data_IF_418430556119
#
_entry.id   IF_418430556119
#
_cell.length_a   1.000
_cell.length_b   1.000
_cell.length_c   1.000
_cell.angle_alpha   90.00
_cell.angle_beta   90.00
_cell.angle_gamma   90.00
#
_symmetry.space_group_name_H-M   'P 1'
#
loop_
_entity.id
_entity.type
_entity.pdbx_description
1 polymer ?
#
# COMPACT_ATOMS: atom_id res chain seq x y z
N UNK A 1 -19.76 28.87 41.69
CA UNK A 1 -21.16 28.51 40.16
C UNK A 1 -20.07 29.01 39.05
N UNK A 2 -19.47 30.51 39.00
CA UNK A 2 -18.90 31.06 37.82
C UNK A 2 -17.52 29.97 37.12
N UNK A 3 -16.51 29.72 38.33
CA UNK A 3 -15.26 29.21 38.05
C UNK A 3 -15.80 27.90 36.91
N UNK A 4 -16.65 26.84 37.72
CA UNK A 4 -17.32 25.18 37.39
C UNK A 4 -17.60 25.59 35.71
N UNK A 5 -18.38 26.54 35.25
CA UNK A 5 -18.97 26.56 33.83
C UNK A 5 -17.58 26.99 33.14
N UNK A 6 -16.64 27.88 33.57
CA UNK A 6 -15.55 28.12 32.71
C UNK A 6 -14.50 26.91 32.38
N UNK A 7 -14.26 26.41 33.88
CA UNK A 7 -13.43 24.75 33.12
C UNK A 7 -14.67 23.90 32.30
N UNK A 8 -15.93 23.55 32.88
CA UNK A 8 -16.67 23.29 31.62
C UNK A 8 -16.37 23.84 29.80
N UNK A 9 -16.42 24.49 29.88
CA UNK A 9 -16.22 25.57 28.45
C UNK A 9 -14.53 25.27 28.07
N UNK A 10 -13.76 25.50 28.95
CA UNK A 10 -12.50 24.87 28.45
C UNK A 10 -12.05 23.74 28.28
N UNK A 11 -12.91 22.25 28.76
CA UNK A 11 -12.93 21.19 28.25
C UNK A 11 -13.58 21.19 27.43
N UNK A 12 -14.36 21.71 26.70
CA UNK A 12 -15.27 21.56 25.64
C UNK A 12 -14.74 22.18 24.46
N UNK A 13 -14.07 23.36 24.97
CA UNK A 13 -12.85 23.85 23.74
C UNK A 13 -11.66 22.49 23.69
N UNK A 14 -11.16 21.96 24.27
CA UNK A 14 -9.95 21.12 24.20
C UNK A 14 -10.30 19.86 23.06
N UNK A 15 -11.59 19.32 23.47
CA UNK A 15 -12.32 18.24 22.59
C UNK A 15 -13.16 18.39 21.50
N UNK A 16 -13.30 19.64 21.15
CA UNK A 16 -13.61 19.68 20.14
C UNK A 16 -12.30 20.04 19.04
N UNK A 17 -11.45 20.64 19.61
CA UNK A 17 -10.07 20.46 19.31
C UNK A 17 -9.11 19.43 19.09
N UNK A 18 -9.15 19.07 19.93
CA UNK A 18 -8.38 17.31 19.15
C UNK A 18 -9.44 16.57 18.83
N UNK A 19 -11.06 16.67 19.08
CA UNK A 19 -11.73 15.98 18.06
C UNK A 19 -11.73 16.60 16.51
N UNK A 20 -11.81 17.21 16.20
CA UNK A 20 -11.22 18.40 14.86
C UNK A 20 -9.96 17.92 14.59
N UNK A 21 -8.72 17.49 15.09
CA UNK A 21 -7.04 17.15 14.74
C UNK A 21 -7.16 15.58 14.52
N UNK A 22 -8.38 14.96 15.18
CA UNK A 22 -7.85 13.56 14.34
C UNK A 22 -8.65 13.36 13.69
N UNK A 23 -10.23 14.07 12.91
CA UNK A 23 -10.53 14.05 12.12
C UNK A 23 -10.08 14.28 10.91
N UNK A 24 -9.36 15.96 10.66
CA UNK A 24 -8.17 16.52 9.80
C UNK A 24 -7.59 14.88 9.25
N UNK A 25 -6.89 14.54 10.71
CA UNK A 25 -5.64 13.30 10.39
C UNK A 25 -6.15 12.13 9.71
N UNK A 26 -7.27 11.38 10.37
CA UNK A 26 -7.92 10.56 9.76
C UNK A 26 -8.14 10.68 8.18
N UNK A 27 -8.88 12.23 7.61
CA UNK A 27 -9.27 12.83 6.16
C UNK A 27 -8.19 12.86 5.65
N UNK A 28 -7.10 12.95 5.71
CA UNK A 28 -5.53 13.28 5.06
C UNK A 28 -5.41 11.60 4.37
N UNK A 29 -5.40 10.73 5.95
CA UNK A 29 -5.34 9.35 5.73
C UNK A 29 -6.10 8.79 4.21
N UNK A 30 -7.33 8.96 4.23
CA UNK A 30 -8.33 8.67 3.44
C UNK A 30 -8.16 9.22 1.93
N UNK A 31 -7.70 10.23 2.15
CA UNK A 31 -7.56 11.18 0.50
C UNK A 31 -5.87 10.31 -0.14
N UNK A 32 -5.63 10.07 1.06
CA UNK A 32 -4.25 9.17 -0.17
C UNK A 32 -4.33 8.39 -1.04
N UNK A 33 -5.63 7.69 -0.91
CA UNK A 33 -6.43 6.88 -2.06
C UNK A 33 -7.16 7.53 -3.06
N UNK A 34 -6.57 7.66 -4.46
CA UNK A 34 -7.38 8.49 -4.94
C UNK A 34 -7.75 7.41 -6.00
N UNK A 35 -9.23 8.02 -6.64
CA UNK A 35 -9.77 7.34 -7.68
C UNK A 35 -9.07 7.71 -9.19
N UNK A 36 -9.04 5.77 -10.07
CA UNK A 36 -8.68 5.93 -11.03
C UNK A 36 -10.04 6.68 -12.10
N UNK A 37 -9.64 7.69 -13.38
CA UNK A 37 -10.25 8.00 -14.36
C UNK A 37 -10.43 6.85 -15.23
N UNK A 38 -11.58 6.91 -15.65
CA UNK A 38 -11.92 5.82 -17.07
C UNK A 38 -11.12 5.90 -18.06
N UNK A 39 -10.02 6.93 -18.48
CA UNK A 39 -9.68 7.23 -19.54
C UNK A 39 -8.37 5.92 -19.14
N UNK A 40 -7.98 6.47 -17.88
CA UNK A 40 -6.73 5.33 -16.77
C UNK A 40 -6.88 4.11 -16.96
N UNK A 41 -8.31 3.84 -16.30
CA UNK A 41 -8.68 2.29 -16.39
C UNK A 41 -8.65 1.57 -17.83
N UNK A 42 -8.75 2.30 -18.94
CA UNK A 42 -9.02 1.71 -20.24
C UNK A 42 -7.50 1.89 -20.46
N UNK A 43 -6.61 2.38 -20.49
CA UNK A 43 -5.28 1.99 -20.79
C UNK A 43 -4.77 1.51 -20.13
N UNK A 44 -4.92 0.88 -18.41
CA UNK A 44 -4.07 -0.05 -18.31
C UNK A 44 -4.73 -1.67 -18.50
N UNK A 45 -5.50 -1.47 -18.54
CA UNK A 45 -6.58 -2.48 -19.37
C UNK A 45 -5.66 -3.26 -20.81
N UNK A 46 -5.58 -2.24 -21.79
CA UNK A 46 -5.39 -2.16 -22.83
C UNK A 46 -3.65 -2.51 -23.12
N UNK A 47 -3.12 -2.08 -21.69
CA UNK A 47 -1.69 -2.53 -21.76
C UNK A 47 -1.43 -3.93 -21.43
N UNK A 48 -2.33 -4.15 -20.60
CA UNK A 48 -2.73 -5.77 -20.15
C UNK A 48 -2.92 -6.63 -21.27
N UNK A 49 -3.42 -6.06 -22.17
CA UNK A 49 -3.99 -7.23 -24.03
C UNK A 49 -2.78 -6.71 -24.82
N UNK A 50 -2.09 -5.95 -25.06
CA UNK A 50 -0.89 -5.82 -26.33
C UNK A 50 0.50 -5.66 -25.86
N UNK A 51 0.74 -6.13 -24.49
CA UNK A 51 2.13 -6.23 -24.46
C UNK A 51 2.34 -8.12 -23.84
N UNK A 52 2.57 -8.55 -24.76
CA UNK A 52 3.56 -10.32 -24.66
C UNK A 52 5.00 -9.71 -24.66
N UNK A 53 5.37 -8.95 -24.33
CA UNK A 53 7.14 -8.94 -24.14
C UNK A 53 7.66 -9.11 -22.84
N UNK A 54 7.76 -10.11 -22.29
CA UNK A 54 8.72 -10.52 -21.54
C UNK A 54 10.19 -9.94 -21.96
N UNK A 55 10.40 -8.62 -20.71
CA UNK A 55 11.34 -8.29 -20.14
C UNK A 55 11.76 -9.04 -19.11
N UNK A 56 12.41 -9.78 -19.56
CA UNK A 56 13.61 -10.73 -17.90
C UNK A 56 13.61 -9.54 -17.53
N UNK A 57 13.47 -9.83 -15.48
CA UNK A 57 13.72 -9.01 -14.54
C UNK A 57 15.13 -9.10 -14.62
N UNK A 58 15.98 -7.56 -14.35
CA UNK A 58 17.08 -8.09 -14.30
C UNK A 58 17.64 -8.67 -13.25
N UNK A 59 18.58 -9.91 -13.31
CA UNK A 59 19.22 -10.97 -11.96
C UNK A 59 20.07 -10.36 -10.92
N UNK A 60 19.94 -9.27 -10.55
CA UNK A 60 20.78 -8.65 -9.48
C UNK A 60 19.96 -8.28 -8.16
N UNK A 61 19.63 -9.10 -7.62
CA UNK A 61 18.72 -8.60 -6.26
C UNK A 61 19.35 -8.46 -5.32
N UNK A 62 18.99 -7.32 -5.79
CA UNK A 62 19.49 -5.73 -4.49
C UNK A 62 18.60 -5.91 -3.51
N UNK A 63 18.88 -5.92 -2.44
CA UNK A 63 18.03 -5.72 -1.19
C UNK A 63 17.84 -4.38 -0.77
N UNK A 64 16.42 -3.92 -0.35
CA UNK A 64 15.77 -2.68 -0.41
C UNK A 64 16.34 -1.91 0.63
N UNK A 65 16.85 -2.47 1.24
CA UNK A 65 18.18 -1.74 2.52
C UNK A 65 19.07 -1.26 2.16
N UNK A 66 19.60 -1.52 0.73
CA UNK A 66 20.84 -1.06 0.13
C UNK A 66 20.66 -0.36 -1.10
N UNK A 67 19.47 0.55 -1.08
CA UNK A 67 18.56 1.55 -2.16
C UNK A 67 18.46 2.77 -1.82
N UNK A 68 18.91 3.94 -2.63
CA UNK A 68 19.60 4.94 -1.94
C UNK A 68 17.46 5.83 -2.44
N UNK A 69 16.94 5.59 -1.26
CA UNK A 69 16.27 6.39 -1.12
C UNK A 69 15.82 7.12 0.35
N UNK A 70 14.91 8.17 0.57
CA UNK A 70 14.77 8.77 1.65
C UNK A 70 13.15 8.30 2.35
N UNK A 71 13.22 7.69 3.97
CA UNK A 71 12.22 7.64 4.78
C UNK A 71 11.57 8.46 4.49
N UNK A 72 9.92 8.24 3.93
CA UNK A 72 8.92 9.28 3.70
C UNK A 72 9.24 9.77 2.08
N UNK A 73 10.09 9.19 0.99
CA UNK A 73 9.74 9.98 0.23
C UNK A 73 8.76 9.06 -0.82
N UNK A 74 8.33 10.17 -1.83
CA UNK A 74 7.26 9.36 -3.00
C UNK A 74 8.05 8.79 -3.86
N UNK A 75 7.74 7.50 -4.27
CA UNK A 75 8.81 6.47 -4.77
C UNK A 75 8.07 6.09 -5.60
N UNK A 76 6.53 5.37 -5.95
CA UNK A 76 6.31 4.25 -6.93
C UNK A 76 4.25 5.14 -6.63
N UNK A 77 3.65 4.76 -7.40
CA UNK A 77 2.69 4.53 -8.01
C UNK A 77 1.50 3.02 -8.10
N UNK A 78 0.83 2.65 -6.77
CA UNK A 78 0.14 1.70 -7.24
C UNK A 78 -1.29 1.69 -7.70
N UNK A 79 -1.80 1.10 -8.92
CA UNK A 79 -2.90 1.31 -9.88
C UNK A 79 -3.74 -0.04 -9.13
N UNK A 80 -5.15 0.21 -9.17
CA UNK A 80 -5.44 -1.32 -8.54
C UNK A 80 -6.96 -0.66 -8.99
N UNK A 81 -7.47 -1.43 -10.61
CA UNK A 81 -8.37 -0.94 -12.11
C UNK A 81 -9.66 -1.45 -11.54
N UNK A 82 -9.52 -3.14 -10.64
CA UNK A 82 -10.83 -3.51 -10.03
C UNK A 82 -11.31 -2.75 -8.73
N UNK A 83 -11.06 -2.13 -7.93
CA UNK A 83 -11.47 -1.14 -7.19
C UNK A 83 -11.63 0.06 -7.40
N UNK A 84 -10.97 0.60 -8.31
CA UNK A 84 -10.54 1.93 -9.30
C UNK A 84 -10.24 2.97 -8.38
N UNK A 85 -8.89 2.33 -7.99
CA UNK A 85 -8.40 3.19 -6.97
C UNK A 85 -6.60 3.15 -6.98
N UNK A 86 -5.95 4.06 -6.89
CA UNK A 86 -4.53 4.57 -6.98
C UNK A 86 -4.03 5.03 -5.62
N UNK A 87 -2.99 4.81 -5.30
CA UNK A 87 -2.07 5.17 -4.51
C UNK A 87 -0.78 5.36 -4.41
N UNK A 88 -0.46 6.56 -3.79
CA UNK A 88 1.21 6.92 -3.99
C UNK A 88 1.66 5.90 -2.46
N UNK A 89 2.97 5.58 -2.90
CA UNK A 89 3.95 4.41 -2.41
C UNK A 89 4.81 5.54 -1.90
N UNK A 90 5.44 5.33 -0.55
CA UNK A 90 5.96 6.00 -0.06
C UNK A 90 7.37 5.08 0.54
N UNK A 91 8.75 5.44 0.39
CA UNK A 91 9.68 4.53 0.83
C UNK A 91 9.74 4.36 2.75
N UNK A 92 9.85 2.96 3.31
CA UNK A 92 9.57 2.88 4.35
C UNK A 92 8.22 2.55 4.87
N UNK A 93 8.38 2.16 5.92
CA UNK A 93 6.70 1.49 6.47
C UNK A 93 6.53 1.82 7.95
N UNK A 94 7.09 3.00 8.37
CA UNK A 94 6.87 3.17 10.04
C UNK A 94 5.79 3.89 9.75
N UNK A 95 5.33 4.69 11.06
CA UNK A 95 3.96 5.31 11.26
C UNK A 95 3.60 6.44 10.59
N UNK A 96 5.40 7.01 10.38
CA UNK A 96 4.93 8.23 9.50
C UNK A 96 4.61 8.36 8.30
N UNK A 97 5.17 7.46 7.70
CA UNK A 97 5.08 7.17 6.53
C UNK A 97 3.67 6.65 6.05
N UNK A 98 3.25 5.54 7.23
CA UNK A 98 1.70 5.00 7.11
C UNK A 98 0.50 5.96 7.08
N UNK A 99 0.72 7.26 7.23
CA UNK A 99 0.11 8.32 7.97
C UNK A 99 -0.10 9.29 6.53
N UNK A 100 0.97 9.02 5.57
CA UNK A 100 0.84 9.27 4.31
C UNK A 100 0.21 8.72 2.87
N UNK A 101 0.42 7.91 2.93
CA UNK A 101 -0.07 6.50 1.94
C UNK A 101 0.18 5.17 1.81
N UNK A 102 0.54 4.62 1.13
CA UNK A 102 0.93 3.19 0.99
C UNK A 102 2.34 3.04 1.21
N UNK A 103 3.15 2.47 2.46
CA UNK A 103 4.67 2.53 2.71
C UNK A 103 5.09 1.40 1.54
N UNK A 104 5.85 0.98 1.07
CA UNK A 104 7.25 0.01 0.77
C UNK A 104 8.21 0.03 1.93
N UNK A 105 7.98 -1.55 2.33
CA UNK A 105 8.51 -1.86 3.19
C UNK A 105 10.00 -2.42 3.03
N UNK A 106 11.00 -2.10 4.14
CA UNK A 106 12.49 -2.02 3.22
C UNK A 106 13.23 -2.69 4.16
N UNK A 107 13.61 -3.71 3.57
CA UNK A 107 14.61 -4.88 4.17
C UNK A 107 15.49 -5.47 3.80
N UNK A 108 16.69 -6.41 4.06
CA UNK A 108 17.20 -7.17 3.63
C UNK A 108 16.74 -8.30 2.54
N UNK A 109 15.24 -8.67 3.30
CA UNK A 109 14.39 -9.74 2.51
C UNK A 109 13.83 -9.69 1.43
N UNK A 110 13.22 -8.24 1.30
CA UNK A 110 12.62 -7.41 0.02
C UNK A 110 13.74 -6.44 -1.52
N UNK A 111 12.86 -6.18 -2.51
CA UNK A 111 13.85 -5.86 -3.12
C UNK A 111 12.65 -4.57 -3.45
N UNK A 112 12.99 -3.72 -4.58
CA UNK A 112 12.14 -2.79 -5.20
C UNK A 112 11.84 -3.99 -6.55
N UNK A 113 10.52 -2.93 -7.23
CA UNK A 113 9.96 -3.64 -8.03
C UNK A 113 10.89 -4.04 -9.39
N UNK A 114 12.06 -3.01 -9.44
CA UNK A 114 13.12 -3.72 -10.12
C UNK A 114 14.43 -4.72 -9.79
N UNK A 115 14.17 -4.80 -9.05
CA UNK A 115 15.34 -5.62 -8.31
C UNK A 115 14.91 -7.27 -8.51
N UNK A 116 13.48 -7.48 -8.57
CA UNK A 116 13.18 -8.68 -9.79
C UNK A 116 12.90 -9.42 -8.20
N UNK A 117 13.07 -9.58 -7.29
CA UNK A 117 12.28 -9.94 -5.99
C UNK A 117 11.51 -9.96 -5.25
N UNK A 118 11.06 -10.07 -3.67
CA UNK A 118 9.68 -9.79 -2.98
C UNK A 118 9.86 -7.83 -2.19
N UNK A 119 8.75 -7.34 -3.71
CA UNK A 119 8.06 -6.20 -2.91
C UNK A 119 7.16 -6.54 -2.23
N UNK A 120 7.29 -5.72 -0.79
CA UNK A 120 6.42 -5.44 -0.05
C UNK A 120 5.41 -4.11 0.47
N UNK A 121 4.43 -3.86 -0.14
CA UNK A 121 3.40 -2.87 0.69
C UNK A 121 2.58 -3.01 1.51
N UNK A 122 2.07 -1.86 2.59
CA UNK A 122 1.75 -2.16 3.89
C UNK A 122 0.66 -0.32 3.72
N UNK A 123 -0.30 -0.53 4.11
CA UNK A 123 -0.85 0.26 4.59
C UNK A 123 -2.33 -0.01 5.40
N UNK A 124 -2.69 0.98 5.81
CA UNK A 124 -3.02 1.15 7.10
C UNK A 124 -5.01 0.77 6.71
N UNK A 125 -5.72 -0.49 7.19
CA UNK A 125 -6.83 -0.60 6.91
C UNK A 125 -8.05 -0.20 6.68
N UNK A 126 -8.06 1.43 7.70
CA UNK A 126 -8.83 2.18 7.81
C UNK A 126 -9.08 3.28 6.53
N UNK A 127 -8.06 3.71 6.21
CA UNK A 127 -7.39 4.55 5.57
C UNK A 127 -7.55 4.25 3.91
N UNK A 128 -5.98 3.66 3.15
CA UNK A 128 -5.71 3.25 2.19
C UNK A 128 -6.21 1.94 1.74
N UNK A 129 -6.36 1.02 2.13
CA UNK A 129 -6.67 -0.62 1.88
C UNK A 129 -7.75 -0.57 2.59
N UNK A 130 -9.05 0.36 2.66
CA UNK A 130 -10.39 -0.27 3.43
C UNK A 130 -10.95 -1.24 2.03
N UNK A 131 -10.73 -1.20 0.78
CA UNK A 131 -10.91 -2.04 -0.12
C UNK A 131 -10.55 -2.99 -0.46
N UNK A 132 -9.77 -3.32 0.19
CA UNK A 132 -8.46 -4.69 -0.07
C UNK A 132 -9.21 -6.14 -0.37
N UNK A 133 -10.31 -6.07 0.75
CA UNK A 133 -11.09 -7.22 0.56
C UNK A 133 -12.11 -7.28 0.21
N UNK A 134 -12.34 -6.63 -1.42
CA UNK A 134 -13.28 -6.90 -2.46
C UNK A 134 -12.31 -7.36 -3.50
N UNK A 135 -10.96 -7.73 -3.79
CA UNK A 135 -10.42 -7.99 -4.18
C UNK A 135 -10.21 -9.98 -4.30
N UNK A 136 -9.99 -10.45 -5.60
CA UNK A 136 -9.85 -12.04 -5.36
C UNK A 136 -8.77 -12.60 -6.38
N UNK A 137 -8.29 -13.95 -6.22
CA UNK A 137 -7.26 -14.51 -7.12
C UNK A 137 -7.85 -13.72 -8.41
N UNK A 138 -6.19 -13.64 -9.37
CA UNK A 138 -6.55 -13.01 -10.75
C UNK A 138 -7.02 -11.50 -11.28
N UNK A 139 -7.41 -10.77 -9.98
CA UNK A 139 -7.64 -9.60 -10.40
C UNK A 139 -5.93 -8.94 -10.33
N UNK A 140 -5.74 -7.57 -11.05
CA UNK A 140 -4.34 -7.29 -11.25
C UNK A 140 -4.23 -6.32 -10.62
N UNK A 141 -3.01 -5.75 -10.33
CA UNK A 141 -1.88 -5.34 -9.23
C UNK A 141 -1.36 -4.30 -10.25
N UNK A 142 -1.47 -2.87 -10.45
CA UNK A 142 -0.40 -2.25 -11.81
C UNK A 142 0.52 -1.41 -10.56
N UNK A 143 1.52 -1.49 -10.64
CA UNK A 143 3.04 -0.85 -9.95
C UNK A 143 3.60 0.20 -11.10
N UNK A 144 3.81 1.26 -10.48
CA UNK A 144 4.30 1.97 -11.22
C UNK A 144 6.17 2.80 -10.51
N UNK A 145 7.04 2.31 -11.06
CA UNK A 145 8.36 2.67 -10.43
C UNK A 145 9.31 2.65 -11.32
N UNK A 146 10.27 4.03 -10.88
CA UNK A 146 11.46 4.14 -12.05
C UNK A 146 11.31 4.39 -13.49
N UNK A 147 9.90 5.00 -13.74
CA UNK A 147 9.78 4.91 -15.20
C UNK A 147 9.28 3.53 -15.69
N UNK A 148 9.24 2.56 -15.25
CA UNK A 148 8.65 1.38 -15.57
C UNK A 148 7.32 0.84 -15.37
N UNK A 149 6.48 0.51 -15.66
CA UNK A 149 5.26 -0.25 -15.16
C UNK A 149 5.34 -1.84 -14.71
N UNK A 150 5.07 -2.28 -13.78
CA UNK A 150 4.85 -3.90 -13.54
C UNK A 150 3.34 -4.38 -13.70
N UNK A 151 3.00 -5.44 -14.07
CA UNK A 151 1.88 -5.94 -13.96
C UNK A 151 2.17 -6.64 -13.20
N UNK A 152 1.25 -6.76 -12.20
CA UNK A 152 1.12 -8.48 -11.25
C UNK A 152 0.01 -9.07 -11.42
N UNK A 153 -0.24 -10.33 -11.41
CA UNK A 153 -1.59 -11.03 -10.66
C UNK A 153 -1.76 -11.35 -9.67
N UNK A 154 -2.96 -11.38 -8.90
CA UNK A 154 -3.04 -12.19 -7.53
C UNK A 154 -3.57 -13.26 -7.96
N UNK A 155 -2.76 -14.08 -7.01
CA UNK A 155 -2.23 -15.70 -7.23
C UNK A 155 -2.36 -16.12 -5.60
N UNK A 156 -2.49 -15.40 -4.46
CA UNK A 156 -3.26 -15.90 -3.15
C UNK A 156 -3.68 -14.70 -2.15
N UNK A 157 -4.45 -14.91 -1.43
CA UNK A 157 -5.09 -14.08 -0.66
C UNK A 157 -5.36 -14.62 0.77
N UNK A 158 -4.85 -14.41 1.98
CA UNK A 158 -5.12 -14.98 2.79
C UNK A 158 -5.26 -14.27 4.69
N UNK A 159 -5.68 -14.60 5.38
CA UNK A 159 -5.32 -13.91 6.65
C UNK A 159 -4.39 -15.14 7.14
N UNK A 160 -3.52 -14.26 8.40
CA UNK A 160 -2.78 -14.42 9.58
C UNK A 160 -2.53 -14.06 10.63
N UNK A 161 -1.63 -14.52 11.49
CA UNK A 161 -1.85 -13.91 12.42
C UNK A 161 -0.40 -12.71 12.39
N UNK A 162 -0.28 -11.35 13.38
CA UNK A 162 0.45 -10.23 12.59
C UNK A 162 1.81 -10.44 13.45
N UNK A 163 2.35 -11.63 13.96
CA UNK A 163 3.61 -12.19 14.11
C UNK A 163 4.21 -13.23 13.28
N UNK A 164 3.43 -13.42 12.06
CA UNK A 164 3.87 -14.36 11.20
C UNK A 164 4.95 -14.23 10.53
N UNK A 165 5.93 -14.58 10.47
CA UNK A 165 6.98 -13.84 10.09
C UNK A 165 7.47 -14.58 8.73
N UNK A 166 6.53 -16.01 8.29
CA UNK A 166 6.75 -16.14 6.90
C UNK A 166 6.15 -15.87 5.40
N UNK A 167 5.34 -13.96 5.93
CA UNK A 167 4.93 -13.74 5.23
C UNK A 167 5.98 -12.77 3.80
N UNK A 168 6.88 -12.24 4.96
CA UNK A 168 8.06 -11.52 4.55
C UNK A 168 9.74 -12.33 4.27
N UNK A 169 9.58 -12.71 3.71
CA UNK A 169 11.13 -13.06 3.16
C UNK A 169 11.13 -13.46 1.48
N UNK A 170 12.51 -13.70 1.69
CA UNK A 170 13.44 -13.63 0.50
C UNK A 170 13.01 -14.37 -0.81
N UNK A 171 12.53 -14.10 -1.62
CA UNK A 171 12.32 -14.73 -2.84
C UNK A 171 12.91 -14.64 -3.82
N UNK A 172 12.62 -15.79 -5.03
CA UNK A 172 13.63 -15.51 -5.84
C UNK A 172 13.15 -14.97 -7.38
N UNK A 173 11.96 -14.99 -7.36
CA UNK A 173 10.79 -14.90 -8.08
C UNK A 173 10.28 -13.16 -8.28
N UNK A 174 10.04 -12.09 -8.56
CA UNK A 174 9.44 -11.09 -8.59
C UNK A 174 7.73 -11.40 -8.28
N UNK A 175 7.65 -11.01 -6.90
CA UNK A 175 6.50 -10.89 -6.00
C UNK A 175 5.79 -9.84 -5.33
N UNK A 176 4.80 -9.35 -5.42
CA UNK A 176 4.36 -8.17 -4.93
C UNK A 176 3.30 -8.93 -3.83
N UNK A 177 3.98 -8.23 -2.40
CA UNK A 177 3.05 -8.52 -1.59
C UNK A 177 2.67 -7.35 -0.64
N UNK A 178 0.97 -7.02 -0.92
CA UNK A 178 0.07 -6.22 0.10
C UNK A 178 -0.25 -7.07 1.30
N UNK A 179 -0.03 -6.00 2.13
CA UNK A 179 -0.25 -6.30 3.91
C UNK A 179 -1.29 -5.19 4.66
N UNK A 180 -1.97 -5.66 5.46
CA UNK A 180 -2.67 -4.71 5.61
C UNK A 180 -3.52 -5.06 7.43
N UNK A 181 -3.81 -4.70 8.53
CA UNK A 181 -4.79 -5.16 9.54
C UNK A 181 -5.67 -5.92 9.16
N UNK A 182 -6.31 -6.54 10.14
CA UNK A 182 -7.27 -7.86 9.93
C UNK A 182 -8.07 -7.54 10.98
N UNK A 183 -9.55 -7.67 11.24
CA UNK A 183 -10.04 -7.62 10.48
C UNK A 183 -10.63 -5.85 10.33
N UNK A 184 -11.11 -5.69 9.00
CA UNK A 184 -11.15 -4.17 8.39
C UNK A 184 -12.15 -3.70 9.46
N UNK A 185 -13.52 -4.10 9.52
CA UNK A 185 -14.40 -3.42 10.48
C UNK A 185 -14.16 -3.32 11.93
N UNK A 186 -12.91 -3.77 12.48
CA UNK A 186 -12.36 -3.64 13.91
C UNK A 186 -11.70 -2.34 14.31
N UNK A 187 -12.48 -1.74 15.39
CA UNK A 187 -11.77 -0.53 16.00
C UNK A 187 -10.69 -0.99 16.98
N UNK A 188 -9.55 -1.08 17.16
CA UNK A 188 -8.33 -0.71 17.87
C UNK A 188 -7.26 -1.94 17.48
N UNK A 189 -6.41 -2.03 17.94
CA UNK A 189 -5.29 -3.52 17.28
C UNK A 189 -5.78 -4.59 16.89
N UNK A 190 -5.55 -4.77 16.19
CA UNK A 190 -5.96 -5.74 14.86
C UNK A 190 -5.17 -6.58 15.62
N UNK A 191 -5.31 -8.17 15.42
CA UNK A 191 -4.59 -9.27 15.89
C UNK A 191 -3.94 -10.24 14.39
N UNK A 192 -4.62 -9.83 13.37
CA UNK A 192 -4.50 -10.67 12.17
C UNK A 192 -3.95 -9.39 10.91
N UNK A 193 -3.75 -10.08 10.34
CA UNK A 193 -2.96 -8.75 9.08
C UNK A 193 -3.76 -9.94 7.40
N UNK A 194 -4.27 -8.94 6.73
CA UNK A 194 -5.17 -9.66 5.47
C UNK A 194 -3.70 -9.87 4.53
N UNK A 195 -3.44 -10.27 3.82
CA UNK A 195 -2.43 -10.54 3.12
C UNK A 195 -2.82 -10.95 1.37
N UNK A 196 -2.08 -9.96 0.39
CA UNK A 196 -2.33 -10.55 -1.07
C UNK A 196 -1.10 -10.77 -1.30
N UNK A 197 -0.71 -11.78 -2.22
CA UNK A 197 0.22 -12.24 -2.76
C UNK A 197 0.13 -12.36 -4.42
N UNK A 198 0.88 -11.37 -5.38
CA UNK A 198 0.80 -11.39 -6.62
C UNK A 198 2.25 -11.18 -7.29
N UNK A 199 1.96 -12.66 -8.11
CA UNK A 199 2.95 -12.96 -9.15
C UNK A 199 3.30 -11.49 -10.56
N UNK A 200 4.24 -11.27 -10.71
CA UNK A 200 4.98 -10.54 -11.90
C UNK A 200 4.24 -11.39 -13.23
N UNK A 201 3.70 -10.79 -13.96
CA UNK A 201 3.23 -10.84 -15.64
C UNK A 201 4.10 -10.00 -16.57
N UNK A 202 4.10 -9.23 -16.05
CA UNK A 202 5.01 -8.18 -17.64
C UNK A 202 5.02 -7.38 -16.63
N UNK A 203 5.92 -6.75 -17.83
CA UNK A 203 6.86 -5.44 -17.28
C UNK A 203 7.08 -4.31 -18.19
N UNK A 204 7.23 -3.02 -18.52
CA UNK A 204 7.58 -2.07 -19.45
C UNK A 204 8.06 -0.55 -19.02
N UNK A 205 9.12 -0.64 -20.42
CA UNK A 205 9.33 0.88 -19.84
C UNK A 205 8.45 2.69 -20.43
N UNK A 206 8.40 3.26 -19.84
CA UNK A 206 7.75 4.15 -20.40
C UNK A 206 8.13 4.84 -21.26
#
# INVERSE_FOLDING_TARGET
>A
MKLLNYIGIILMAIGLFMGSYYAMEWYKGKSAAQQLTKEEIKSLTNIQHNQLSHETPVTSQVPSSQTEHKEGEKVAMLNIPKIKKKFSIYWGANDATLKKGVGMFVSDLTTTPSGGGHTVLSGHRDTVFTDLGELKEKDTLVLEYDNKTYTYEIQKIWITHADDRTVIIKKEEPVLTLTTCYPFDYIGDAPDRYIIEAKLTASYSK
#
